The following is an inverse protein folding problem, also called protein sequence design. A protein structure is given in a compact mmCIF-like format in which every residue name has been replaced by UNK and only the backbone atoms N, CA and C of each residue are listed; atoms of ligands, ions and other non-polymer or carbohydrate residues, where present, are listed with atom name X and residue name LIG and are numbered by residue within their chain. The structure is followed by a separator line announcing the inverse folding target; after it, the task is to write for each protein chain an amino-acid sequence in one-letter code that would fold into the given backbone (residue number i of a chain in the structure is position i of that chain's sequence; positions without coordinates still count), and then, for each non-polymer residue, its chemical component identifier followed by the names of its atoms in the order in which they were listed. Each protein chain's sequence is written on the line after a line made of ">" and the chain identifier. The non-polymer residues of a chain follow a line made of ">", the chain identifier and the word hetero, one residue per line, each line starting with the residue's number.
data_IF_290584925286
#
_entry.id   IF_290584925286
#
_cell.length_a   1.000
_cell.length_b   1.000
_cell.length_c   1.000
_cell.angle_alpha   90.00
_cell.angle_beta   90.00
_cell.angle_gamma   90.00
#
_symmetry.space_group_name_H-M   'P 1'
#
loop_
_entity.id
_entity.type
_entity.pdbx_description
1 polymer ?
#
# COMPACT_ATOMS: atom_id res chain seq x y z
N UNK A 1 -1.50 4.58 -15.60
CA UNK A 1 -1.03 5.47 -13.26
C UNK A 1 -0.50 3.85 -12.83
N UNK A 2 0.02 4.28 -12.08
CA UNK A 2 0.29 3.31 -10.79
C UNK A 2 -0.23 3.59 -9.23
N UNK A 3 -0.71 2.54 -8.86
CA UNK A 3 -0.86 3.25 -7.26
C UNK A 3 -0.49 2.11 -6.51
N UNK A 4 0.16 2.44 -5.61
CA UNK A 4 0.79 1.30 -4.29
C UNK A 4 1.15 2.24 -3.26
N UNK A 5 1.20 1.16 -1.93
CA UNK A 5 1.54 1.32 -0.89
C UNK A 5 2.53 1.17 0.05
N UNK A 6 3.57 1.67 -0.25
CA UNK A 6 4.68 0.78 0.52
C UNK A 6 5.64 0.65 -0.82
N UNK A 7 7.16 0.02 0.01
CA UNK A 7 8.06 -0.11 -1.30
C UNK A 7 8.06 -2.06 -2.16
N UNK A 8 6.65 -2.40 -2.15
CA UNK A 8 6.66 -3.63 -2.58
C UNK A 8 7.27 -3.57 -4.44
N UNK A 9 7.86 -4.97 -4.19
CA UNK A 9 8.82 -5.26 -4.99
C UNK A 9 10.14 -4.23 -5.44
N UNK A 10 10.33 -3.56 -4.49
CA UNK A 10 11.38 -2.10 -4.90
C UNK A 10 10.57 -1.38 -5.90
N UNK A 11 9.81 -0.46 -6.21
CA UNK A 11 9.37 -0.32 -6.84
C UNK A 11 9.11 -0.58 -8.73
N UNK A 12 9.72 -1.83 -8.88
CA UNK A 12 10.08 -2.61 -9.59
C UNK A 12 8.98 -1.59 -11.01
N UNK A 13 7.63 -2.14 -10.89
CA UNK A 13 6.13 -1.54 -11.62
C UNK A 13 6.04 -0.43 -12.72
N UNK A 14 6.65 0.52 -11.63
CA UNK A 14 6.53 2.19 -11.69
C UNK A 14 8.18 2.53 -12.64
N UNK A 15 8.99 1.52 -12.07
CA UNK A 15 10.35 1.55 -12.83
C UNK A 15 10.39 1.44 -13.97
N UNK A 16 9.47 -0.07 -14.43
CA UNK A 16 9.59 -0.46 -15.39
C UNK A 16 8.30 0.41 -16.97
N UNK A 17 7.38 1.00 -16.09
CA UNK A 17 6.06 1.26 -16.81
C UNK A 17 7.15 2.78 -17.19
N UNK A 18 8.41 3.41 -16.21
CA UNK A 18 8.95 4.18 -16.59
C UNK A 18 9.69 4.23 -17.89
N UNK A 19 10.53 3.21 -17.79
CA UNK A 19 11.59 3.00 -18.53
C UNK A 19 10.65 2.49 -20.22
N UNK A 20 9.81 2.24 -20.04
CA UNK A 20 8.65 2.00 -20.99
C UNK A 20 8.33 3.00 -21.74
N UNK A 21 8.26 4.52 -21.21
CA UNK A 21 7.23 5.21 -21.22
C UNK A 21 5.97 5.33 -21.01
N UNK A 22 5.54 4.44 -20.37
CA UNK A 22 3.90 4.05 -20.21
C UNK A 22 3.60 4.76 -18.79
N UNK A 23 4.27 5.10 -18.25
CA UNK A 23 3.77 5.63 -16.46
C UNK A 23 3.74 6.81 -16.67
N UNK A 24 2.67 7.16 -16.64
CA UNK A 24 2.47 8.85 -16.51
C UNK A 24 2.31 9.59 -15.00
N UNK A 25 1.47 8.45 -13.94
CA UNK A 25 2.08 9.23 -12.77
C UNK A 25 1.93 7.89 -11.67
N UNK A 26 2.90 8.37 -10.51
CA UNK A 26 2.64 7.33 -9.60
C UNK A 26 2.70 7.49 -8.30
N UNK A 27 1.15 7.09 -7.90
CA UNK A 27 0.56 7.42 -6.37
C UNK A 27 1.21 6.69 -5.47
N UNK A 28 1.73 6.79 -4.35
CA UNK A 28 2.10 6.05 -3.34
C UNK A 28 2.12 7.14 -2.02
N UNK A 29 2.13 5.85 -0.89
CA UNK A 29 2.50 6.77 0.58
C UNK A 29 3.60 7.06 0.52
N UNK A 30 3.85 7.92 2.16
CA UNK A 30 4.99 8.26 2.43
C UNK A 30 6.44 7.77 1.73
N UNK A 31 7.13 8.46 1.39
CA UNK A 31 8.43 7.98 0.52
C UNK A 31 9.79 8.97 0.84
N UNK A 32 10.82 8.67 0.74
CA UNK A 32 12.12 9.79 1.17
C UNK A 32 12.54 10.68 0.06
N UNK A 33 10.94 10.61 -0.75
CA UNK A 33 11.78 12.00 -1.75
C UNK A 33 10.81 12.96 -1.90
N UNK A 34 9.88 12.71 -1.17
CA UNK A 34 8.68 13.98 -1.37
C UNK A 34 8.12 13.86 0.37
N UNK A 35 7.52 15.02 0.28
CA UNK A 35 6.71 15.56 1.62
C UNK A 35 7.32 15.45 3.31
N UNK A 36 6.48 14.78 3.92
CA UNK A 36 7.03 14.79 5.54
C UNK A 36 8.05 13.70 5.66
N UNK A 37 8.03 12.55 4.44
CA UNK A 37 9.04 11.40 4.69
C UNK A 37 10.28 11.87 4.36
N UNK A 38 10.63 12.59 3.29
CA UNK A 38 11.91 13.17 2.64
C UNK A 38 12.73 14.10 4.18
N UNK A 39 11.63 14.65 5.09
CA UNK A 39 12.06 15.50 6.22
C UNK A 39 12.54 14.92 7.33
N UNK A 40 11.36 13.69 7.36
CA UNK A 40 11.92 12.45 8.16
C UNK A 40 13.43 12.06 8.27
N UNK A 41 13.06 11.47 6.70
CA UNK A 41 14.62 10.65 6.06
C UNK A 41 16.21 11.66 6.17
N UNK A 42 15.99 13.04 6.38
CA UNK A 42 17.31 13.72 6.53
C UNK A 42 17.69 13.54 8.21
N UNK A 43 16.73 13.29 9.11
CA UNK A 43 16.94 13.70 10.17
C UNK A 43 18.38 12.43 10.84
N UNK A 44 19.30 12.28 11.58
CA UNK A 44 19.92 11.04 11.82
C UNK A 44 19.97 10.06 12.41
N UNK A 45 19.44 10.93 13.31
CA UNK A 45 18.75 9.69 14.77
C UNK A 45 17.81 9.46 14.57
N UNK A 46 16.69 9.97 13.65
CA UNK A 46 15.74 8.59 13.26
C UNK A 46 15.79 7.68 11.89
N UNK A 47 16.71 8.09 11.26
CA UNK A 47 17.13 6.88 10.62
C UNK A 47 17.61 5.33 11.49
N UNK A 48 18.07 5.73 12.51
CA UNK A 48 18.46 4.50 12.65
C UNK A 48 17.22 3.31 13.99
N UNK A 49 16.22 3.99 13.86
CA UNK A 49 14.95 3.73 14.51
C UNK A 49 14.20 2.77 13.50
N UNK A 50 13.58 1.40 13.98
CA UNK A 50 13.21 0.49 13.17
C UNK A 50 12.22 0.69 11.89
N UNK A 51 11.20 1.73 12.47
CA UNK A 51 10.37 2.27 10.91
C UNK A 51 10.45 3.22 10.32
N UNK A 52 11.63 4.08 10.91
CA UNK A 52 11.80 5.47 10.14
C UNK A 52 12.87 4.68 9.51
N UNK A 53 14.06 3.82 9.92
CA UNK A 53 14.71 2.88 9.00
C UNK A 53 14.48 2.55 7.19
N UNK A 54 13.25 1.99 7.50
CA UNK A 54 12.54 1.55 6.64
C UNK A 54 12.02 2.72 5.73
N UNK A 55 11.53 3.57 6.15
CA UNK A 55 10.68 4.49 5.49
C UNK A 55 11.67 5.61 4.65
N UNK A 56 13.54 5.67 5.20
CA UNK A 56 14.31 6.02 4.68
C UNK A 56 14.84 5.26 3.58
N UNK A 57 14.59 4.20 3.38
CA UNK A 57 15.40 3.04 2.37
C UNK A 57 14.40 3.19 1.33
N UNK A 58 13.13 3.87 1.58
CA UNK A 58 11.85 3.99 0.25
C UNK A 58 12.29 5.05 -1.01
N UNK A 59 13.39 4.97 -1.83
CA UNK A 59 14.12 5.75 -2.64
C UNK A 59 13.35 5.51 -4.33
N UNK A 60 12.67 5.96 -4.58
CA UNK A 60 12.39 5.62 -6.36
C UNK A 60 13.36 6.03 -6.70
N UNK A 61 14.49 5.27 -6.88
CA UNK A 61 15.34 5.38 -8.32
C UNK A 61 14.96 5.04 -9.50
N UNK A 62 14.73 5.68 -10.20
CA UNK A 62 14.39 5.58 -11.61
C UNK A 62 12.76 6.18 -12.23
N UNK A 63 11.96 6.92 -11.15
CA UNK A 63 11.12 7.72 -11.27
C UNK A 63 10.84 8.55 -11.29
N UNK A 64 11.13 9.71 -12.21
CA UNK A 64 11.10 11.28 -11.90
C UNK A 64 10.20 12.00 -11.04
N UNK A 65 10.56 12.98 -9.87
CA UNK A 65 10.02 13.35 -9.29
C UNK A 65 8.70 13.83 -9.09
N UNK A 66 8.50 14.28 -10.50
CA UNK A 66 7.30 14.87 -11.38
C UNK A 66 6.32 14.33 -11.38
N UNK A 67 6.57 12.59 -11.30
CA UNK A 67 5.38 11.80 -11.67
C UNK A 67 4.54 10.94 -10.44
N UNK A 68 5.73 11.51 -9.34
CA UNK A 68 5.73 11.06 -8.13
C UNK A 68 4.68 12.19 -7.22
N UNK A 69 3.45 11.14 -6.95
CA UNK A 69 2.29 11.62 -5.93
C UNK A 69 2.24 11.22 -4.85
N UNK A 70 2.85 11.59 -3.99
CA UNK A 70 2.52 10.62 -2.70
C UNK A 70 1.30 11.60 -1.38
N UNK A 71 1.22 10.59 -0.54
CA UNK A 71 0.52 11.13 0.29
C UNK A 71 0.44 10.89 1.63
N UNK A 72 1.24 11.78 2.59
CA UNK A 72 1.50 11.81 3.74
C UNK A 72 0.70 11.86 5.06
N UNK A 73 -0.85 11.53 4.40
CA UNK A 73 -2.20 11.50 4.95
C UNK A 73 -1.74 9.65 6.09
N UNK A 74 -1.34 8.42 5.65
CA UNK A 74 -1.30 7.27 6.10
C UNK A 74 0.16 7.30 7.27
N UNK A 75 1.12 8.23 6.92
CA UNK A 75 2.55 8.70 7.93
C UNK A 75 1.58 9.31 9.02
N UNK A 76 0.85 10.38 8.79
CA UNK A 76 0.46 11.35 9.88
C UNK A 76 -0.35 10.63 10.08
N UNK A 77 -1.48 9.77 10.63
CA UNK A 77 -2.23 9.20 11.05
C UNK A 77 -1.08 7.44 11.98
N UNK A 78 -0.28 7.12 11.55
CA UNK A 78 0.32 6.50 11.79
C UNK A 78 1.23 6.93 13.20
N UNK A 79 1.55 8.27 13.06
CA UNK A 79 2.42 9.27 14.06
C UNK A 79 0.97 8.91 15.06
N UNK A 80 0.19 9.41 14.68
CA UNK A 80 -0.95 10.27 15.76
C UNK A 80 -1.35 8.91 16.56
N UNK A 81 -1.57 7.98 15.94
CA UNK A 81 -1.99 6.75 16.44
C UNK A 81 -1.17 5.61 17.25
N UNK A 82 0.35 5.74 16.78
CA UNK A 82 1.68 5.49 17.50
C UNK A 82 1.22 6.35 19.40
N UNK A 83 0.43 7.26 19.47
CA UNK A 83 0.22 7.89 20.50
C UNK A 83 -0.87 7.19 21.15
N UNK A 84 -1.61 6.48 20.36
CA UNK A 84 -2.96 6.26 21.04
C UNK A 84 -3.91 4.52 20.75
N UNK A 85 -2.81 4.02 19.49
CA UNK A 85 -3.39 2.76 18.58
C UNK A 85 -2.75 2.34 19.05
N UNK A 86 -2.18 0.83 19.72
CA UNK A 86 -1.63 0.01 19.70
C UNK A 86 -1.03 -1.02 17.85
N UNK A 87 -0.40 -1.55 17.97
CA UNK A 87 -0.46 -2.06 16.30
C UNK A 87 -1.37 -2.96 16.64
N UNK A 88 -2.12 -3.05 15.39
CA UNK A 88 -3.23 -4.29 14.81
C UNK A 88 -3.28 -4.17 13.26
N UNK A 89 -3.93 -5.28 12.65
CA UNK A 89 -4.16 -5.71 11.37
C UNK A 89 -5.17 -4.45 10.67
N UNK A 90 -5.92 -4.23 11.90
CA UNK A 90 -7.20 -3.24 11.21
C UNK A 90 -6.94 -1.75 10.84
N UNK A 91 -5.44 -1.50 11.80
CA UNK A 91 -4.69 -0.47 11.32
C UNK A 91 -4.18 -0.43 9.49
N UNK A 92 -3.50 -1.46 9.06
CA UNK A 92 -3.40 -1.51 7.99
C UNK A 92 -4.56 -1.46 6.37
N UNK A 93 -5.71 -2.56 6.98
CA UNK A 93 -6.57 -2.34 6.51
C UNK A 93 -7.68 -0.53 6.44
N UNK A 94 -7.15 -0.06 7.19
CA UNK A 94 -7.83 1.75 7.42
C UNK A 94 -6.44 2.22 6.56
N UNK A 95 -5.51 2.26 6.53
CA UNK A 95 -4.67 2.49 5.85
C UNK A 95 -4.78 2.26 4.47
N UNK A 96 -5.13 1.12 3.58
CA UNK A 96 -5.15 0.92 2.64
C UNK A 96 -6.89 1.67 2.20
N UNK A 97 -7.96 2.13 2.71
CA UNK A 97 -9.12 2.21 2.68
C UNK A 97 -9.05 3.87 2.53
N UNK A 98 -8.03 4.01 3.29
CA UNK A 98 -7.86 5.87 2.98
C UNK A 98 -6.57 5.80 1.99
N UNK A 99 -5.85 5.08 1.55
CA UNK A 99 -5.25 5.92 0.58
C UNK A 99 -6.03 5.56 -1.17
N UNK A 100 -7.03 4.36 -0.83
CA UNK A 100 -8.35 4.16 -1.84
C UNK A 100 -8.58 5.44 -2.15
N UNK A 101 -9.65 5.64 -0.67
CA UNK A 101 -10.15 6.88 -1.20
C UNK A 101 -9.55 8.26 -1.38
N UNK A 102 -8.43 8.80 -0.76
CA UNK A 102 -7.60 9.67 -1.45
C UNK A 102 -7.30 9.33 -3.03
N UNK A 103 -6.94 8.17 -3.49
CA UNK A 103 -6.75 8.11 -4.99
C UNK A 103 -7.78 8.75 -5.49
N UNK A 104 -9.17 8.01 -5.29
CA UNK A 104 -10.69 7.98 -5.99
C UNK A 104 -10.61 9.55 -6.19
N UNK A 105 -10.52 9.93 -5.12
CA UNK A 105 -10.99 12.26 -4.95
C UNK A 105 -9.59 12.65 -5.85
N UNK A 106 -8.62 12.15 -5.97
CA UNK A 106 -7.61 13.03 -7.01
C UNK A 106 -8.05 12.24 -8.64
N UNK A 107 -8.82 11.53 -8.72
CA UNK A 107 -8.80 10.78 -10.09
C UNK A 107 -7.79 10.64 -10.81
N UNK A 108 -7.81 10.34 -12.37
CA UNK A 108 -6.93 9.10 -13.00
C UNK A 108 -6.27 10.25 -14.05
N UNK A 109 -6.23 11.68 -13.94
CA UNK A 109 -5.16 12.73 -14.79
C UNK A 109 -5.37 11.93 -16.30
N UNK A 110 -6.24 11.71 -16.74
CA UNK A 110 -6.12 11.35 -17.92
C UNK A 110 -5.29 9.71 -18.44
N UNK A 111 -5.27 8.75 -17.38
CA UNK A 111 -4.60 7.87 -18.13
C UNK A 111 -5.93 6.37 -17.97
N UNK A 112 -5.24 5.94 -19.16
CA UNK A 112 -5.90 5.18 -20.25
C UNK A 112 -5.78 3.51 -19.39
N UNK A 113 -5.53 3.54 -18.37
CA UNK A 113 -4.96 2.26 -17.31
C UNK A 113 -4.74 2.52 -15.94
N UNK A 114 -5.60 2.08 -14.85
CA UNK A 114 -4.15 2.11 -13.39
C UNK A 114 -4.58 0.83 -13.08
N UNK A 115 -3.37 0.50 -13.17
CA UNK A 115 -2.02 -0.12 -12.21
C UNK A 115 -2.63 -0.53 -10.34
N UNK A 116 -2.94 -1.02 -9.68
CA UNK A 116 -3.40 -1.25 -8.98
C UNK A 116 -2.44 -2.02 -7.86
N UNK A 117 -1.50 -2.06 -6.72
CA UNK A 117 -1.07 -3.49 -6.02
C UNK A 117 -1.90 -3.12 -4.82
N UNK A 118 -2.90 -3.67 -4.87
CA UNK A 118 -3.85 -2.88 -3.48
C UNK A 118 -4.40 -4.95 -3.03
N UNK A 119 -4.75 -4.67 -1.69
CA UNK A 119 -5.54 -5.45 -1.03
C UNK A 119 -6.65 -5.67 -0.26
N UNK A 120 -7.03 -3.82 -0.29
CA UNK A 120 -8.18 -3.70 0.15
C UNK A 120 -8.72 -2.32 -0.12
N UNK A 121 -9.65 -2.31 -0.68
CA UNK A 121 -10.78 -0.89 -0.99
C UNK A 121 -11.01 -0.94 -2.81
N UNK A 122 -12.28 -0.70 -2.80
CA UNK A 122 -12.94 -0.75 -4.64
C UNK A 122 -13.36 0.21 -4.69
N UNK A 123 -13.16 1.07 -3.60
CA UNK A 123 -13.47 2.96 -4.27
C UNK A 123 -12.87 3.19 -5.37
N UNK A 124 -11.04 2.88 -5.23
CA UNK A 124 -10.46 3.56 -6.47
C UNK A 124 -10.87 3.04 -7.73
N UNK A 125 -11.00 1.67 -8.00
CA UNK A 125 -11.46 0.66 -8.77
C UNK A 125 -12.75 0.85 -9.48
N UNK A 126 -14.09 1.22 -8.40
CA UNK A 126 -15.15 1.65 -8.80
C UNK A 126 -15.24 3.27 -9.71
N UNK A 127 -14.13 3.92 -9.18
CA UNK A 127 -13.87 5.14 -9.55
C UNK A 127 -13.00 5.53 -10.84
N UNK A 128 -12.41 4.39 -11.07
CA UNK A 128 -11.61 3.73 -12.20
C UNK A 128 -12.56 3.49 -13.46
N UNK A 129 -13.22 2.51 -12.98
CA UNK A 129 -14.49 1.79 -14.20
C UNK A 129 -15.18 2.88 -14.26
N UNK A 130 -15.99 3.64 -13.59
CA UNK A 130 -17.23 4.77 -13.82
C UNK A 130 -16.57 6.06 -14.94
N UNK A 131 -14.63 5.91 -14.72
CA UNK A 131 -14.27 7.09 -15.48
C UNK A 131 -13.95 6.59 -16.75
N UNK A 132 -13.97 5.24 -16.91
CA UNK A 132 -13.73 4.38 -18.35
C UNK A 132 -11.80 4.04 -17.97
N UNK A 133 -11.80 4.20 -17.14
CA UNK A 133 -10.30 3.36 -16.83
C UNK A 133 -9.84 1.98 -16.70
N UNK A 134 -9.24 1.67 -17.71
CA UNK A 134 -9.32 -0.18 -17.28
C UNK A 134 -8.23 0.07 -16.00
N UNK A 135 -8.52 -1.45 -15.42
CA UNK A 135 -8.21 -1.60 -14.06
C UNK A 135 -7.22 -2.81 -14.49
N UNK A 136 -5.82 -2.96 -13.84
CA UNK A 136 -5.05 -4.49 -13.35
C UNK A 136 -5.00 -4.14 -12.40
N UNK A 137 -5.37 -5.23 -11.30
CA UNK A 137 -5.02 -5.21 -10.17
C UNK A 137 -3.78 -6.54 -9.87
N UNK A 138 -2.67 -6.20 -9.14
CA UNK A 138 -2.35 -7.34 -8.62
C UNK A 138 -2.49 -8.20 -7.88
N UNK A 139 -2.75 -8.89 -7.26
CA UNK A 139 -3.14 -9.66 -6.72
C UNK A 139 -1.98 -10.51 -5.55
N UNK A 140 -0.97 -10.08 -4.84
CA UNK A 140 0.54 -10.83 -4.59
C UNK A 140 0.40 -11.33 -3.28
N UNK A 141 -1.09 -11.66 -3.10
CA UNK A 141 -1.71 -13.13 -1.80
C UNK A 141 -3.02 -13.42 -2.08
N UNK A 142 -3.40 -14.33 -2.13
CA UNK A 142 -4.18 -14.70 -2.85
C UNK A 142 -4.87 -15.40 -1.31
N UNK A 143 -6.31 -15.64 -1.37
CA UNK A 143 -7.26 -15.76 0.21
C UNK A 143 -7.22 -16.98 -0.18
N UNK A 144 -6.70 -17.81 -1.14
CA UNK A 144 -6.63 -19.20 -0.67
C UNK A 144 -4.88 -19.41 0.14
N UNK A 145 -4.22 -18.53 0.43
CA UNK A 145 -3.50 -18.81 1.33
C UNK A 145 -4.12 -18.84 3.03
N UNK A 146 -4.62 -18.45 3.28
CA UNK A 146 -5.53 -18.01 4.26
C UNK A 146 -5.57 -19.33 5.10
N UNK A 147 -6.67 -20.14 3.71
CA UNK A 147 -7.18 -21.37 3.85
C UNK A 147 -6.19 -22.33 3.77
N UNK A 148 -5.27 -22.33 2.88
CA UNK A 148 -3.99 -23.33 3.40
C UNK A 148 -3.33 -22.94 5.04
N UNK A 149 -3.10 -22.27 5.31
CA UNK A 149 -2.72 -21.94 6.77
C UNK A 149 -3.11 -22.13 7.74
N UNK A 150 -4.54 -22.37 8.09
CA UNK A 150 -5.88 -22.54 8.39
C UNK A 150 -6.13 -24.08 8.52
N UNK A 151 -6.15 -25.03 7.38
CA UNK A 151 -5.90 -26.24 7.41
C UNK A 151 -4.53 -26.99 7.71
N UNK A 152 -3.46 -26.27 7.61
CA UNK A 152 -1.99 -26.44 8.25
C UNK A 152 -2.10 -26.34 9.80
N UNK A 153 -2.83 -25.31 10.25
CA UNK A 153 -3.17 -24.85 11.70
C UNK A 153 -4.27 -26.25 12.24
N UNK A 154 -4.85 -26.20 11.44
CA UNK A 154 -5.82 -27.51 12.37
C UNK A 154 -5.26 -29.29 12.47
N UNK A 155 -4.35 -29.24 11.34
CA UNK A 155 -3.23 -30.70 11.46
C UNK A 155 -2.34 -30.38 12.19
N UNK A 156 -1.72 -29.25 12.23
CA UNK A 156 -0.48 -29.07 13.49
C UNK A 156 -0.97 -28.18 14.66
N UNK A 157 -1.74 -28.13 15.51
CA UNK A 157 -2.58 -27.98 16.72
C UNK A 157 -1.02 -27.47 17.45
N UNK A 158 -0.61 -26.02 17.76
CA UNK A 158 0.25 -26.05 18.79
C UNK A 158 2.18 -25.62 18.19
N UNK A 159 2.08 -25.54 17.15
CA UNK A 159 3.16 -25.14 16.28
C UNK A 159 3.08 -23.18 16.07
N UNK A 160 1.69 -22.85 16.28
CA UNK A 160 1.68 -21.36 16.08
C UNK A 160 0.89 -20.81 17.33
N UNK A 161 0.41 -19.98 17.97
CA UNK A 161 -0.40 -19.67 18.81
C UNK A 161 -1.43 -19.19 17.74
N UNK A 162 -2.53 -19.57 18.47
CA UNK A 162 -4.24 -19.50 17.81
C UNK A 162 -4.15 -18.07 17.56
N UNK A 163 -4.46 -17.41 16.65
CA UNK A 163 -4.64 -16.55 16.10
C UNK A 163 -5.95 -15.24 15.94
N UNK A 164 -4.77 -14.03 15.86
CA UNK A 164 -6.06 -12.92 15.73
C UNK A 164 -6.74 -13.26 13.89
N UNK A 165 -6.41 -13.89 13.15
CA UNK A 165 -6.73 -14.25 12.05
C UNK A 165 -8.09 -14.98 11.40
N UNK A 166 -8.71 -15.24 12.38
CA UNK A 166 -10.39 -15.40 12.30
C UNK A 166 -10.76 -14.52 11.97
N UNK A 167 -10.54 -13.38 12.74
CA UNK A 167 -11.04 -12.33 12.29
C UNK A 167 -10.84 -11.68 10.74
N UNK A 168 -9.31 -11.95 10.44
CA UNK A 168 -8.83 -11.73 9.25
C UNK A 168 -9.29 -12.05 8.45
N UNK A 169 -10.02 -13.61 8.24
CA UNK A 169 -10.55 -14.22 6.96
C UNK A 169 -11.47 -13.75 6.75
N UNK A 170 -12.60 -13.54 7.54
CA UNK A 170 -14.10 -12.82 8.13
C UNK A 170 -13.82 -11.75 7.45
N UNK A 171 -13.60 -10.61 7.34
CA UNK A 171 -12.71 -9.71 6.67
C UNK A 171 -12.55 -9.49 5.30
N UNK A 172 -11.97 -10.55 5.11
CA UNK A 172 -11.24 -11.00 3.64
C UNK A 172 -12.44 -11.72 2.86
N UNK A 173 -13.33 -12.29 3.55
CA UNK A 173 -14.41 -13.00 2.47
C UNK A 173 -15.60 -12.15 2.53
N UNK A 174 -15.98 -11.56 3.10
CA UNK A 174 -17.21 -10.35 3.30
C UNK A 174 -16.50 -9.55 1.92
N UNK A 175 -15.66 -9.64 1.59
CA UNK A 175 -15.22 -8.30 0.24
C UNK A 175 -15.02 -8.98 -1.10
N UNK A 176 -14.60 -10.38 -1.17
CA UNK A 176 -14.97 -10.53 -2.36
C UNK A 176 -16.00 -11.14 -3.38
#
# INVERSE_FOLDING_TARGET
>A
MVAQIGARHHYAIPRMLEKGGHLQSFHTDSNAVKGLGKWLAMVPGLRASGSFKNLAQRKMVGVPGSKIKHTDALLRRRILGALHLGPGYENYIQDDHLFDAIIAARGFEGADTLYAMQKHGTKMLEAAQAAGVRTVVDVFITPMCHHIVEEERARYPGIEASCEDQARLELEDERT
#
